data_IF_047285585241
#
_entry.id   IF_047285585241
#
_cell.length_a   1.000
_cell.length_b   1.000
_cell.length_c   1.000
_cell.angle_alpha   90.00
_cell.angle_beta   90.00
_cell.angle_gamma   90.00
#
_symmetry.space_group_name_H-M   'P 1'
#
loop_
_entity.id
_entity.type
_entity.pdbx_description
1 polymer ?
#
# COMPACT_ATOMS: atom_id res chain seq x y z
N UNK A 1 12.22 -7.76 -7.07
CA UNK A 1 11.12 -8.98 -7.68
C UNK A 1 11.59 -10.21 -7.93
N UNK A 2 13.10 -10.86 -7.50
CA UNK A 2 13.42 -11.84 -7.65
C UNK A 2 12.71 -13.68 -6.56
N UNK A 3 12.55 -12.85 -5.13
CA UNK A 3 11.75 -14.14 -4.71
C UNK A 3 10.74 -14.84 -5.12
N UNK A 4 9.83 -14.37 -5.58
CA UNK A 4 8.23 -14.93 -6.08
C UNK A 4 9.10 -15.41 -7.69
N UNK A 5 9.60 -15.07 -8.00
CA UNK A 5 9.78 -16.22 -9.67
C UNK A 5 10.83 -16.86 -9.35
N UNK A 6 11.23 -17.44 -7.66
CA UNK A 6 12.06 -18.80 -7.41
C UNK A 6 11.07 -19.85 -6.95
N UNK A 7 9.95 -19.13 -6.44
CA UNK A 7 9.11 -19.96 -5.18
C UNK A 7 7.59 -20.57 -6.65
N UNK A 8 7.44 -19.65 -7.80
CA UNK A 8 6.58 -20.10 -8.70
C UNK A 8 7.26 -20.97 -9.66
N UNK A 9 8.39 -20.92 -9.80
CA UNK A 9 9.43 -22.42 -10.31
C UNK A 9 9.37 -23.33 -9.92
N UNK A 10 9.50 -23.07 -8.30
CA UNK A 10 9.89 -24.53 -7.35
C UNK A 10 8.06 -24.92 -7.20
N UNK A 11 7.09 -23.88 -7.37
CA UNK A 11 5.38 -24.78 -7.57
C UNK A 11 5.96 -25.63 -8.83
N UNK A 12 5.75 -24.99 -9.57
CA UNK A 12 6.06 -25.64 -10.87
C UNK A 12 6.78 -26.92 -11.21
N UNK A 13 7.67 -27.08 -10.69
CA UNK A 13 7.98 -28.15 -10.61
C UNK A 13 7.69 -29.51 -10.03
N UNK A 14 7.58 -29.18 -8.87
CA UNK A 14 6.80 -29.56 -7.75
C UNK A 14 5.07 -30.37 -8.53
N UNK A 15 4.93 -29.49 -8.92
CA UNK A 15 3.51 -30.03 -9.71
C UNK A 15 3.64 -30.96 -10.35
N UNK A 16 5.16 -30.59 -11.76
CA UNK A 16 5.31 -31.51 -12.93
C UNK A 16 5.84 -33.68 -12.53
N UNK A 17 5.94 -32.63 -10.85
CA UNK A 17 6.95 -34.68 -10.13
C UNK A 17 6.27 -35.60 -10.12
N UNK A 18 6.04 -36.46 -10.58
CA UNK A 18 5.60 -37.88 -10.54
C UNK A 18 5.39 -38.67 -8.40
N UNK A 19 5.31 -37.77 -7.79
CA UNK A 19 5.47 -38.05 -6.60
C UNK A 19 4.23 -37.87 -5.79
N UNK A 20 3.89 -38.83 -4.36
CA UNK A 20 2.82 -38.80 -3.51
C UNK A 20 3.11 -37.70 -3.06
N UNK A 21 1.37 -36.63 -3.01
CA UNK A 21 0.74 -35.12 -2.67
C UNK A 21 1.71 -34.86 -1.70
N UNK A 22 1.80 -35.61 -0.48
CA UNK A 22 2.09 -35.30 0.62
C UNK A 22 3.71 -35.00 0.48
N UNK A 23 4.48 -36.23 -0.30
CA UNK A 23 6.12 -35.76 -0.65
C UNK A 23 6.88 -33.87 -1.16
N UNK A 24 5.59 -34.18 -1.94
CA UNK A 24 5.21 -32.80 -2.49
C UNK A 24 5.28 -31.47 -1.87
N UNK A 25 4.33 -31.89 -1.05
CA UNK A 25 4.44 -30.46 -0.20
C UNK A 25 5.22 -30.39 0.71
N UNK A 26 6.10 -31.19 1.04
CA UNK A 26 7.32 -31.13 2.07
C UNK A 26 8.50 -30.77 1.41
N UNK A 27 8.38 -31.37 0.02
CA UNK A 27 9.78 -30.75 -0.59
C UNK A 27 9.13 -28.77 -1.02
N UNK A 28 8.34 -28.39 -1.25
CA UNK A 28 7.96 -27.41 -1.76
C UNK A 28 7.67 -26.51 -0.12
N UNK A 29 7.70 -27.10 0.98
CA UNK A 29 7.83 -26.50 2.00
C UNK A 29 9.49 -26.12 2.45
N UNK A 30 10.33 -27.13 2.05
CA UNK A 30 12.31 -26.91 2.00
C UNK A 30 12.80 -26.01 1.26
N UNK A 31 11.80 -25.95 -0.11
CA UNK A 31 12.32 -24.53 -1.55
C UNK A 31 11.75 -23.40 -0.93
N UNK A 32 10.13 -23.18 0.14
CA UNK A 32 9.47 -21.88 0.46
C UNK A 32 11.14 -21.27 1.62
N UNK A 33 11.02 -22.10 2.54
CA UNK A 33 11.71 -21.82 3.53
C UNK A 33 13.25 -21.49 3.04
N UNK A 34 13.97 -22.31 1.80
CA UNK A 34 15.08 -21.91 1.62
C UNK A 34 15.44 -20.83 0.64
N UNK A 35 14.12 -20.33 0.04
CA UNK A 35 14.47 -18.93 -0.75
C UNK A 35 15.26 -17.98 -0.27
N UNK A 36 14.89 -17.31 0.80
CA UNK A 36 15.45 -16.32 1.01
C UNK A 36 16.82 -16.66 1.31
N UNK A 37 17.13 -17.76 1.89
CA UNK A 37 19.06 -18.33 1.77
C UNK A 37 19.32 -18.15 0.39
N UNK A 38 18.71 -18.85 -0.37
CA UNK A 38 19.05 -18.68 -2.23
C UNK A 38 19.18 -17.23 -2.53
N UNK A 39 18.54 -16.06 -2.11
CA UNK A 39 18.53 -15.21 -2.35
C UNK A 39 19.05 -13.75 -2.27
N UNK A 40 18.96 -13.83 -0.93
CA UNK A 40 18.93 -12.50 0.10
C UNK A 40 20.22 -12.65 0.86
N UNK A 41 20.70 -13.67 1.44
CA UNK A 41 22.11 -14.54 2.12
C UNK A 41 23.02 -15.05 1.29
N UNK A 42 22.93 -15.33 -0.14
CA UNK A 42 23.31 -15.95 -1.18
C UNK A 42 24.16 -17.95 -0.45
N UNK A 43 23.58 -17.97 0.56
CA UNK A 43 23.41 -19.63 1.28
C UNK A 43 23.08 -20.82 0.30
N UNK A 44 23.92 -21.10 -0.26
CA UNK A 44 23.44 -21.83 -1.61
C UNK A 44 23.86 -23.71 -0.81
N UNK A 45 23.65 -23.72 0.28
CA UNK A 45 24.24 -25.29 0.73
C UNK A 45 22.98 -25.66 1.21
N UNK A 46 21.98 -25.56 1.18
CA UNK A 46 20.43 -26.10 1.64
C UNK A 46 19.90 -25.99 0.10
N UNK A 47 20.49 -25.77 -1.27
CA UNK A 47 19.71 -25.52 -2.13
C UNK A 47 19.55 -27.18 -3.55
N UNK A 48 18.56 -27.33 -3.77
CA UNK A 48 18.67 -28.62 -4.66
C UNK A 48 19.09 -27.79 -5.95
N UNK A 49 19.64 -29.10 -6.73
CA UNK A 49 20.22 -28.80 -8.07
C UNK A 49 19.18 -28.52 -9.05
N UNK A 50 18.27 -28.48 -9.06
CA UNK A 50 17.19 -28.04 -10.07
C UNK A 50 16.69 -26.53 -9.65
N UNK A 51 16.98 -25.99 -8.19
CA UNK A 51 16.71 -24.36 -8.29
C UNK A 51 18.37 -23.87 -7.81
N UNK A 52 19.26 -23.98 -8.26
CA UNK A 52 20.84 -23.57 -7.94
C UNK A 52 21.42 -24.16 -8.76
N UNK A 53 22.42 -23.40 -9.31
CA UNK A 53 23.80 -23.94 -10.33
C UNK A 53 24.81 -24.06 -9.64
N UNK A 54 24.89 -22.97 -8.15
CA UNK A 54 25.69 -23.02 -7.17
C UNK A 54 25.92 -23.97 -6.18
N UNK A 55 24.67 -24.94 -6.38
CA UNK A 55 24.59 -26.24 -4.96
C UNK A 55 25.58 -26.38 -4.13
N UNK A 56 25.68 -26.35 -3.27
CA UNK A 56 27.01 -26.32 -2.13
C UNK A 56 28.24 -26.06 -1.97
N UNK A 57 28.67 -24.43 -2.90
CA UNK A 57 29.24 -23.24 -2.69
C UNK A 57 28.50 -22.40 -2.13
N UNK A 58 29.33 -22.08 -0.96
CA UNK A 58 28.97 -21.24 0.11
C UNK A 58 30.07 -19.84 0.38
N UNK A 59 29.59 -18.78 -0.21
CA UNK A 59 30.33 -17.48 0.94
C UNK A 59 29.69 -17.24 1.36
N UNK A 60 30.03 -17.45 3.29
CA UNK A 60 29.54 -16.88 4.02
C UNK A 60 29.95 -15.47 4.23
N UNK A 61 28.75 -14.78 3.77
CA UNK A 61 27.88 -13.20 4.18
C UNK A 61 27.47 -13.15 5.53
N UNK A 62 27.52 -12.84 6.94
CA UNK A 62 26.92 -12.99 8.34
C UNK A 62 25.81 -11.68 7.59
N UNK A 63 24.59 -11.82 8.30
CA UNK A 63 23.59 -11.07 7.85
C UNK A 63 23.78 -10.39 9.49
N UNK A 64 23.85 -8.77 8.99
CA UNK A 64 24.22 -8.25 9.72
C UNK A 64 22.91 -7.12 10.94
N UNK A 65 22.03 -8.12 10.45
CA UNK A 65 20.38 -7.38 11.07
C UNK A 65 19.44 -8.66 11.64
N UNK A 66 20.14 -9.22 12.76
CA UNK A 66 19.43 -10.39 12.74
C UNK A 66 17.24 -9.88 13.26
N UNK A 67 17.04 -8.69 13.61
CA UNK A 67 15.73 -8.20 13.73
C UNK A 67 15.10 -9.03 12.63
N UNK A 68 16.05 -8.58 11.18
CA UNK A 68 15.45 -8.25 10.13
C UNK A 68 15.08 -9.70 9.08
N UNK A 69 15.93 -10.92 9.61
CA UNK A 69 15.92 -11.96 9.45
C UNK A 69 14.79 -12.72 10.05
N UNK A 70 14.48 -12.74 11.56
CA UNK A 70 13.45 -12.81 12.13
C UNK A 70 12.00 -12.50 12.00
N UNK A 71 11.63 -11.41 10.76
CA UNK A 71 10.26 -10.93 10.41
C UNK A 71 10.17 -11.33 9.55
N UNK A 72 11.25 -11.56 8.58
CA UNK A 72 11.30 -12.65 6.98
C UNK A 72 11.22 -13.94 7.06
N UNK A 73 11.72 -14.69 8.23
CA UNK A 73 11.15 -16.12 8.95
C UNK A 73 9.80 -16.32 9.34
N UNK A 74 9.44 -15.34 9.55
CA UNK A 74 7.90 -15.36 10.11
C UNK A 74 6.68 -15.16 8.83
N UNK A 75 7.47 -14.33 7.67
CA UNK A 75 6.47 -13.99 6.83
C UNK A 75 6.52 -15.82 5.77
N UNK A 76 7.98 -16.20 5.77
CA UNK A 76 8.21 -16.98 4.94
C UNK A 76 7.72 -18.19 5.65
N UNK A 77 7.80 -18.40 6.22
CA UNK A 77 6.68 -19.75 7.86
C UNK A 77 5.17 -19.55 7.36
N UNK A 78 4.60 -18.26 7.33
CA UNK A 78 3.18 -18.50 7.05
C UNK A 78 2.82 -18.80 5.68
N UNK A 79 3.79 -18.40 4.57
CA UNK A 79 3.74 -19.02 3.29
C UNK A 79 3.70 -20.44 2.72
N UNK A 80 5.07 -20.71 3.63
CA UNK A 80 5.12 -22.04 3.70
C UNK A 80 4.51 -23.40 4.50
N UNK A 81 3.27 -22.91 5.37
CA UNK A 81 2.41 -23.54 6.13
C UNK A 81 0.92 -23.75 4.81
N UNK A 82 1.17 -22.87 4.09
CA UNK A 82 -0.08 -22.67 3.01
C UNK A 82 0.69 -23.45 1.85
N UNK A 83 1.98 -24.04 1.40
CA UNK A 83 2.00 -25.09 0.81
C UNK A 83 1.51 -25.92 -0.29
N UNK A 84 0.49 -26.64 0.74
CA UNK A 84 -0.70 -27.66 0.28
C UNK A 84 -1.71 -26.90 -0.57
N UNK A 85 -1.94 -25.69 -0.50
CA UNK A 85 -3.01 -24.77 -1.02
C UNK A 85 -2.14 -24.31 -2.70
N UNK A 86 -1.14 -24.20 -2.34
CA UNK A 86 -0.23 -23.64 -3.58
C UNK A 86 0.52 -25.01 -4.53
N UNK A 87 0.13 -25.89 -4.48
CA UNK A 87 0.29 -27.21 -5.39
C UNK A 87 -1.29 -27.22 -5.60
N UNK A 88 -2.29 -27.14 -4.88
CA UNK A 88 -3.24 -27.81 -5.69
C UNK A 88 -3.88 -26.48 -6.37
N UNK A 89 -3.77 -25.57 -6.33
CA UNK A 89 -4.24 -24.25 -6.59
C UNK A 89 -5.62 -23.83 -6.67
N UNK A 90 -5.35 -24.04 -4.85
CA UNK A 90 -6.77 -23.24 -4.38
C UNK A 90 -6.70 -21.99 -3.49
N UNK A 91 -7.33 -21.25 -3.87
CA UNK A 91 -7.38 -19.88 -3.80
C UNK A 91 -8.38 -20.10 -2.52
N UNK A 92 -8.51 -18.69 -1.78
CA UNK A 92 -9.66 -18.67 -0.84
C UNK A 92 -10.63 -18.29 -1.52
N UNK A 93 -12.09 -17.85 -1.36
CA UNK A 93 -13.34 -18.05 -1.63
C UNK A 93 -13.14 -16.68 -2.42
N UNK A 94 -13.64 -16.68 -3.91
CA UNK A 94 -13.90 -15.87 -4.68
C UNK A 94 -14.57 -14.23 -3.67
N UNK A 95 -15.24 -14.57 -2.79
CA UNK A 95 -16.06 -13.67 -1.98
C UNK A 95 -14.77 -12.95 -0.69
N UNK A 96 -13.77 -14.09 -0.42
CA UNK A 96 -12.46 -13.11 0.58
C UNK A 96 -11.95 -12.65 -0.46
N UNK A 97 -11.74 -13.00 -1.44
CA UNK A 97 -10.55 -12.29 -2.50
C UNK A 97 -10.90 -10.71 -2.90
N UNK A 98 -12.16 -11.05 -3.07
CA UNK A 98 -13.48 -9.66 -4.01
C UNK A 98 -13.24 -8.93 -2.33
N UNK A 99 -13.40 -9.11 -1.01
CA UNK A 99 -13.22 -8.21 0.08
C UNK A 99 -11.80 -7.73 0.55
N UNK A 100 -10.85 -8.76 0.37
CA UNK A 100 -9.68 -8.13 0.63
C UNK A 100 -8.94 -6.88 -0.76
N UNK A 101 -9.87 -7.01 -2.03
CA UNK A 101 -10.34 -5.72 -2.94
C UNK A 101 -10.80 -4.65 -1.99
N UNK A 102 -11.42 -4.85 -1.38
CA UNK A 102 -12.43 -3.71 -1.08
C UNK A 102 -12.22 -3.14 0.23
N UNK A 103 -11.42 -3.83 1.14
CA UNK A 103 -10.07 -3.21 1.94
C UNK A 103 -8.96 -2.43 1.44
N UNK A 104 -8.60 -2.97 0.58
CA UNK A 104 -7.71 -2.19 -0.29
C UNK A 104 -7.74 -0.66 -0.68
N UNK A 105 -9.14 -0.49 -1.10
CA UNK A 105 -9.57 0.76 -1.72
C UNK A 105 -10.36 1.54 -0.63
N UNK A 106 -10.89 0.96 0.76
CA UNK A 106 -11.07 1.32 1.68
C UNK A 106 -10.17 2.20 2.34
N UNK A 107 -8.73 1.72 1.90
CA UNK A 107 -7.66 2.86 2.60
C UNK A 107 -7.88 3.19 3.71
N UNK A 108 -8.06 2.38 4.86
CA UNK A 108 -8.01 3.11 6.27
C UNK A 108 -9.17 4.01 6.41
N UNK A 109 -10.27 3.69 7.53
CA UNK A 109 -11.52 3.97 7.55
C UNK A 109 -11.09 5.48 8.38
N UNK A 110 -10.09 5.84 9.01
CA UNK A 110 -9.69 7.00 9.46
C UNK A 110 -9.00 8.19 8.68
N UNK A 111 -8.57 7.77 7.41
CA UNK A 111 -8.17 9.05 6.75
C UNK A 111 -9.46 9.68 6.25
N UNK A 112 -10.52 9.13 6.16
CA UNK A 112 -11.28 9.61 5.09
C UNK A 112 -13.01 9.68 5.93
N UNK A 113 -13.10 9.77 6.92
CA UNK A 113 -14.50 9.51 7.92
C UNK A 113 -15.27 10.63 8.25
N UNK A 114 -14.58 11.63 7.44
CA UNK A 114 -15.80 12.86 7.39
C UNK A 114 -16.40 13.06 5.79
N UNK A 115 -16.45 11.99 5.11
CA UNK A 115 -16.70 11.98 3.94
C UNK A 115 -17.93 11.22 3.65
N UNK A 116 -19.18 12.20 3.19
CA UNK A 116 -20.42 11.69 3.02
C UNK A 116 -20.24 10.79 1.42
N UNK A 117 -20.53 9.74 1.45
CA UNK A 117 -20.39 8.62 0.03
C UNK A 117 -19.39 8.11 -0.30
N UNK A 118 -18.43 8.14 0.88
CA UNK A 118 -17.14 7.85 0.68
C UNK A 118 -16.81 6.37 0.50
N UNK A 119 -17.77 5.50 1.18
CA UNK A 119 -17.53 4.14 0.92
C UNK A 119 -18.37 3.41 -0.05
N UNK A 120 -19.42 4.09 -0.50
CA UNK A 120 -20.42 3.57 -1.67
C UNK A 120 -19.52 3.81 -2.74
N UNK A 121 -18.53 4.90 -3.22
CA UNK A 121 -18.02 5.02 -4.25
C UNK A 121 -16.77 4.25 -3.91
N UNK A 122 -16.13 4.10 -3.09
CA UNK A 122 -14.70 2.91 -3.26
C UNK A 122 -15.41 1.45 -3.09
N UNK A 123 -16.34 0.92 -2.36
CA UNK A 123 -17.19 -0.31 -3.01
C UNK A 123 -17.35 -0.13 -4.17
N UNK A 124 -18.04 0.95 -5.19
CA UNK A 124 -17.83 0.62 -6.34
C UNK A 124 -16.45 0.70 -7.49
N UNK A 125 -15.58 1.22 -6.98
CA UNK A 125 -14.27 1.38 -7.33
C UNK A 125 -14.01 -0.57 -7.09
N UNK A 126 -14.09 -0.53 -6.34
CA UNK A 126 -13.53 -2.10 -5.58
C UNK A 126 -14.22 -3.39 -6.82
N UNK A 127 -15.60 -2.79 -7.00
CA UNK A 127 -16.07 -3.54 -8.26
C UNK A 127 -15.54 -3.82 -9.23
N UNK A 128 -15.30 -2.46 -10.10
CA UNK A 128 -15.04 -2.44 -11.24
C UNK A 128 -13.32 -2.83 -11.04
N UNK A 129 -12.52 -2.44 -10.28
CA UNK A 129 -11.07 -3.13 -10.22
C UNK A 129 -11.12 -5.05 -10.22
N UNK A 130 -11.94 -5.39 -9.43
CA UNK A 130 -12.12 -6.36 -9.63
C UNK A 130 -12.81 -7.33 -10.67
N UNK A 131 -13.39 -6.74 -11.54
CA UNK A 131 -14.51 -7.61 -12.88
C UNK A 131 -13.15 -7.34 -14.08
N UNK A 132 -12.49 -6.16 -13.91
CA UNK A 132 -11.67 -5.33 -15.10
C UNK A 132 -10.17 -5.84 -14.34
N UNK A 133 -9.84 -6.14 -13.76
CA UNK A 133 -8.72 -6.75 -13.40
C UNK A 133 -7.54 -5.59 -13.47
N UNK A 134 -8.05 -4.29 -14.64
CA UNK A 134 -7.22 -3.38 -14.34
C UNK A 134 -7.06 -2.17 -13.62
N UNK A 135 -6.32 -0.75 -13.89
CA UNK A 135 -6.31 0.40 -13.05
C UNK A 135 -7.76 0.93 -13.28
N UNK A 136 -8.31 1.51 -12.38
CA UNK A 136 -9.56 2.43 -12.50
C UNK A 136 -9.18 3.54 -13.46
N UNK A 137 -7.86 4.13 -13.35
CA UNK A 137 -7.13 5.16 -14.80
C UNK A 137 -7.57 4.51 -16.17
N UNK A 138 -7.31 3.38 -16.09
CA UNK A 138 -7.12 3.00 -17.14
C UNK A 138 -8.64 2.81 -18.12
N UNK A 139 -9.84 2.01 -17.38
CA UNK A 139 -11.14 2.44 -17.22
C UNK A 139 -12.05 3.33 -17.21
N UNK A 140 -11.70 4.46 -16.56
CA UNK A 140 -11.89 6.12 -17.04
C UNK A 140 -11.48 6.45 -18.31
N UNK A 141 -10.23 6.43 -18.33
CA UNK A 141 -9.61 6.78 -19.61
C UNK A 141 -10.20 6.43 -20.93
N UNK A 142 -10.70 5.13 -20.97
CA UNK A 142 -11.25 4.46 -22.01
C UNK A 142 -12.54 4.60 -22.55
N UNK A 143 -13.72 5.17 -21.29
CA UNK A 143 -14.94 5.56 -21.09
C UNK A 143 -14.73 7.10 -21.23
N UNK A 144 -13.97 8.19 -20.91
CA UNK A 144 -14.60 8.77 -21.11
C UNK A 144 -13.62 9.71 -22.13
N UNK A 145 -12.48 9.37 -22.80
CA UNK A 145 -11.71 9.75 -23.71
C UNK A 145 -10.83 10.62 -23.29
N UNK A 146 -10.87 10.31 -22.04
CA UNK A 146 -9.91 12.09 -21.53
C UNK A 146 -9.05 11.52 -19.90
N UNK A 147 -8.31 11.75 -20.04
CA UNK A 147 -6.85 11.43 -18.79
C UNK A 147 -7.20 11.91 -17.33
N UNK A 148 -7.56 11.01 -16.36
CA UNK A 148 -7.93 11.45 -15.25
C UNK A 148 -7.23 12.54 -14.42
N UNK A 149 -6.21 12.97 -15.22
CA UNK A 149 -5.57 14.38 -14.65
C UNK A 149 -5.59 15.57 -15.08
N UNK A 150 -6.90 15.27 -16.25
CA UNK A 150 -7.87 16.84 -16.26
C UNK A 150 -8.04 17.10 -15.30
N UNK A 151 -9.05 16.54 -14.79
CA UNK A 151 -9.97 16.50 -13.34
C UNK A 151 -9.32 16.86 -12.20
N UNK A 152 -8.08 16.16 -12.11
CA UNK A 152 -7.37 16.42 -10.52
C UNK A 152 -6.99 17.99 -11.10
N UNK A 153 -6.76 18.04 -11.89
CA UNK A 153 -5.89 19.92 -12.21
C UNK A 153 -6.80 20.84 -12.10
N UNK A 154 -7.79 20.56 -12.34
CA UNK A 154 -8.90 21.23 -12.19
C UNK A 154 -9.29 21.66 -10.90
N UNK A 155 -9.69 20.35 -10.11
CA UNK A 155 -10.00 20.22 -8.54
C UNK A 155 -8.97 21.07 -7.80
N UNK A 156 -7.62 20.66 -8.17
CA UNK A 156 -6.00 21.77 -7.53
C UNK A 156 -6.64 23.29 -7.94
N UNK A 157 -6.82 23.38 -8.84
CA UNK A 157 -7.07 25.11 -9.42
C UNK A 157 -8.31 25.62 -8.73
N UNK A 158 -9.56 24.58 -8.08
CA UNK A 158 -10.52 25.18 -7.99
C UNK A 158 -9.97 25.37 -6.36
N UNK A 159 -9.13 24.63 -5.67
CA UNK A 159 -8.73 24.72 -4.13
C UNK A 159 -7.90 25.88 -4.10
N UNK A 160 -7.28 25.89 -5.07
CA UNK A 160 -6.33 27.67 -4.96
C UNK A 160 -7.10 28.64 -5.33
N UNK A 161 -8.27 28.51 -6.48
CA UNK A 161 -8.58 29.84 -5.85
C UNK A 161 -9.76 30.39 -4.92
N UNK A 162 -10.25 29.05 -4.19
CA UNK A 162 -10.69 29.21 -3.11
C UNK A 162 -10.13 30.04 -1.92
N UNK A 163 -8.77 29.33 -1.69
CA UNK A 163 -7.87 29.76 -1.21
C UNK A 163 -7.66 31.41 -1.49
N UNK A 164 -6.93 31.48 -2.48
CA UNK A 164 -6.77 33.00 -2.69
C UNK A 164 -7.65 33.68 -2.66
N UNK A 165 -9.27 33.56 -2.83
CA UNK A 165 -10.20 34.19 -2.76
C UNK A 165 -10.90 34.80 -1.23
N UNK A 166 -10.38 33.42 -0.21
CA UNK A 166 -10.63 33.72 1.14
C UNK A 166 -9.33 34.23 1.81
N UNK A 167 -8.25 34.46 1.23
CA UNK A 167 -7.11 35.62 1.50
C UNK A 167 -7.30 36.63 1.14
N UNK A 168 -7.88 37.14 -0.28
CA UNK A 168 -8.50 38.31 -0.70
C UNK A 168 -9.67 39.25 0.41
N UNK A 169 -10.27 38.33 0.69
CA UNK A 169 -11.36 38.69 1.64
C UNK A 169 -10.92 39.08 3.00
N UNK A 170 -10.13 38.10 3.50
CA UNK A 170 -9.70 38.65 5.02
C UNK A 170 -8.66 40.11 4.73
N UNK A 171 -7.81 39.89 3.90
CA UNK A 171 -7.20 41.14 3.49
C UNK A 171 -8.06 42.76 3.22
N UNK A 172 -8.67 42.30 2.51
CA UNK A 172 -10.12 43.68 2.41
C UNK A 172 -11.09 43.99 3.60
N UNK A 173 -10.95 42.69 4.71
CA UNK A 173 -11.44 42.61 6.00
C UNK A 173 -10.71 43.23 6.89
N UNK A 174 -9.77 43.27 6.94
CA UNK A 174 -8.58 44.56 7.73
C UNK A 174 -8.62 45.63 7.65
N UNK A 175 -8.65 46.15 6.16
CA UNK A 175 -8.62 47.57 5.96
C UNK A 175 -10.23 48.01 6.31
N UNK A 176 -11.12 47.49 6.52
CA UNK A 176 -12.39 48.22 7.27
C UNK A 176 -12.46 47.41 8.73
N UNK A 177 -11.06 47.81 9.56
CA UNK A 177 -11.72 47.95 11.37
C UNK A 177 -12.40 49.00 11.82
N UNK A 178 -13.38 48.54 11.72
CA UNK A 178 -14.74 49.26 12.45
C UNK A 178 -14.29 47.84 13.59
N UNK A 179 -13.67 48.47 14.78
CA UNK A 179 -13.54 48.00 16.19
C UNK A 179 -14.89 47.17 16.71
N UNK A 180 -15.27 46.38 16.39
CA UNK A 180 -16.34 45.79 17.02
C UNK A 180 -16.13 44.29 17.65
N UNK A 181 -15.67 44.69 19.06
CA UNK A 181 -15.42 44.16 20.29
C UNK A 181 -16.69 42.97 20.04
N UNK A 182 -16.34 41.84 19.61
CA UNK A 182 -16.95 40.23 19.82
C UNK A 182 -16.16 40.07 21.14
N UNK A 183 -17.65 39.86 22.06
CA UNK A 183 -17.24 39.05 23.16
C UNK A 183 -16.76 37.42 22.53
N UNK A 184 -15.52 37.39 23.88
CA UNK A 184 -14.69 36.17 23.50
C UNK A 184 -15.41 35.14 24.19
N UNK A 185 -16.20 34.16 22.77
CA UNK A 185 -17.06 32.96 22.76
C UNK A 185 -15.52 31.82 23.16
N UNK A 186 -15.56 31.48 24.56
CA UNK A 186 -14.91 30.57 25.02
C UNK A 186 -14.85 29.26 24.20
N UNK A 187 -14.75 29.05 22.89
CA UNK A 187 -14.17 27.73 22.35
C UNK A 187 -13.25 26.96 23.11
N UNK A 188 -13.81 26.38 23.91
CA UNK A 188 -12.85 25.21 24.42
C UNK A 188 -13.12 24.18 23.76
N UNK A 189 -11.86 23.24 23.61
CA UNK A 189 -11.68 21.89 22.67
C UNK A 189 -13.04 21.23 23.34
N UNK A 190 -13.54 20.43 22.14
CA UNK A 190 -14.29 19.17 22.39
C UNK A 190 -13.29 18.28 23.38
N UNK A 191 -13.83 18.09 24.49
CA UNK A 191 -13.64 17.01 25.82
C UNK A 191 -13.31 15.82 24.95
N UNK A 192 -14.17 15.36 23.98
CA UNK A 192 -14.26 13.85 23.67
C UNK A 192 -13.18 13.86 22.00
N UNK A 193 -12.65 14.80 21.68
CA UNK A 193 -11.64 14.71 20.81
C UNK A 193 -10.31 15.50 21.00
N UNK A 194 -9.60 14.64 21.25
CA UNK A 194 -7.88 15.29 21.96
C UNK A 194 -7.37 16.53 21.44
N UNK A 195 -6.55 17.12 22.32
CA UNK A 195 -6.18 18.49 21.99
C UNK A 195 -5.50 18.91 21.00
N UNK A 196 -6.61 19.90 20.26
CA UNK A 196 -6.05 19.84 19.04
C UNK A 196 -4.38 21.08 19.54
N UNK A 197 -3.32 20.03 18.70
CA UNK A 197 -2.06 20.91 19.16
C UNK A 197 -1.94 22.07 18.75
N UNK A 198 -1.31 23.32 18.81
CA UNK A 198 -1.20 24.27 18.22
C UNK A 198 -0.61 24.36 17.46
N UNK A 199 -0.82 24.64 16.40
CA UNK A 199 -0.25 24.58 14.56
C UNK A 199 1.10 25.49 14.60
N UNK A 200 2.06 24.81 15.80
CA UNK A 200 3.31 25.21 15.39
C UNK A 200 4.40 25.15 14.41
N UNK A 201 4.95 26.30 13.49
CA UNK A 201 5.29 25.67 12.17
C UNK A 201 4.43 26.14 10.93
N UNK A 202 3.55 27.31 11.22
CA UNK A 202 2.53 28.22 10.02
C UNK A 202 4.21 29.15 9.90
N UNK A 203 5.30 28.14 8.45
CA UNK A 203 6.15 28.78 7.95
C UNK A 203 5.31 30.04 7.06
N UNK A 204 5.88 30.93 7.38
CA UNK A 204 5.32 32.40 6.29
C UNK A 204 5.27 32.19 4.91
N UNK A 205 4.45 32.52 4.48
CA UNK A 205 4.23 32.07 2.84
C UNK A 205 5.13 33.39 1.80
N UNK A 206 5.97 34.29 2.82
CA UNK A 206 6.86 34.90 2.06
C UNK A 206 8.25 34.16 1.68
N UNK A 207 8.29 32.84 2.96
CA UNK A 207 9.84 32.61 2.14
C UNK A 207 9.86 31.32 0.94
N UNK A 208 10.69 32.35 0.18
CA UNK A 208 11.08 31.93 -1.05
C UNK A 208 11.46 30.36 -1.89
N UNK A 209 12.27 29.97 -0.31
CA UNK A 209 12.31 28.39 -0.15
C UNK A 209 11.28 26.86 -0.70
N UNK A 210 10.06 27.59 -0.13
CA UNK A 210 9.09 26.62 -0.33
C UNK A 210 8.56 26.36 -1.77
N UNK A 211 8.83 27.28 -2.73
CA UNK A 211 8.37 27.71 -4.12
C UNK A 211 9.54 26.30 -5.17
N UNK A 212 10.59 26.08 -4.45
CA UNK A 212 11.66 25.62 -5.24
C UNK A 212 11.54 24.17 -4.71
N UNK A 213 11.04 23.57 -3.64
CA UNK A 213 10.31 22.75 -3.44
C UNK A 213 9.35 21.66 -3.83
N UNK A 214 8.39 22.03 -4.65
CA UNK A 214 7.28 21.88 -5.30
C UNK A 214 7.73 21.38 -7.24
#
# INVERSE_FOLDING_TARGET
VRLRTDITKAIQFRKSEEKPLQLKILGLKHDIINAPNHRLFDLHKKCDSYFCEKSGSSADKPCENVAIVKEIDIIISRLANNAKSLILDVDNNICEQFNSVIKKFLGGKRINYTQRHSYNTRVLAAVVGFNSQEYIRAVKKHVTNTSPGKTGKSFLNKIIKKRMNCQKKRKSATKKKLTIKRSKINCRPDRHYGNAELLDGIRSIDNTEFVKDM
#
